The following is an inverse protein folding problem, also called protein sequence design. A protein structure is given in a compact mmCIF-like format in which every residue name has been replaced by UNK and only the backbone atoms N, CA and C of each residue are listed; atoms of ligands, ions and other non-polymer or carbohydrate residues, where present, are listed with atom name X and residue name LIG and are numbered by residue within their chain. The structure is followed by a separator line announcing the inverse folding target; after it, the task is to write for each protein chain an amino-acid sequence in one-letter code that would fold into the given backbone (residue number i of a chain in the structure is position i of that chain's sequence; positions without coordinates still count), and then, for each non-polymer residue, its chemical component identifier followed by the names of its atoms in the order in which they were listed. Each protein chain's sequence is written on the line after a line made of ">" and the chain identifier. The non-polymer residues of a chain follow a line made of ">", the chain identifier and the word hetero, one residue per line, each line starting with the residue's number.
data_IF_203382081348
#
_entry.id   IF_203382081348
#
_cell.length_a   1.000
_cell.length_b   1.000
_cell.length_c   1.000
_cell.angle_alpha   90.00
_cell.angle_beta   90.00
_cell.angle_gamma   90.00
#
_symmetry.space_group_name_H-M   'P 1'
#
loop_
_entity.id
_entity.type
_entity.pdbx_description
1 polymer ?
#
# COMPACT_ATOMS: atom_id res chain seq x y z
N UNK A 1 6.07 -6.27 11.63
CA UNK A 1 6.99 -5.03 10.99
C UNK A 1 5.90 -3.46 10.52
N UNK A 2 6.71 -2.41 10.60
CA UNK A 2 6.03 -1.45 10.03
C UNK A 2 6.82 -1.25 8.48
N UNK A 3 5.89 -1.52 7.53
CA UNK A 3 6.41 -1.10 5.95
C UNK A 3 6.21 0.09 6.02
N UNK A 4 7.49 0.38 6.13
CA UNK A 4 8.25 1.56 5.91
C UNK A 4 8.29 2.42 4.34
N UNK A 5 7.84 1.04 3.16
CA UNK A 5 7.87 1.75 2.01
C UNK A 5 6.96 2.87 1.58
N UNK A 6 6.83 3.20 0.41
CA UNK A 6 5.65 4.39 -0.77
C UNK A 6 4.62 3.55 -0.01
N UNK A 7 3.55 4.17 0.47
CA UNK A 7 2.35 4.08 0.40
C UNK A 7 1.46 5.09 0.00
N UNK A 8 -0.01 4.88 -0.26
CA UNK A 8 -0.56 5.53 -1.23
C UNK A 8 -1.70 5.98 0.16
N UNK A 9 -2.14 7.21 0.56
CA UNK A 9 -3.19 7.88 1.21
C UNK A 9 -4.12 7.01 1.94
N UNK A 10 -4.39 6.88 2.70
CA UNK A 10 -5.99 5.81 3.35
C UNK A 10 -7.17 6.00 2.88
N UNK A 11 -7.62 6.97 2.07
CA UNK A 11 -8.42 7.83 1.58
C UNK A 11 -8.62 7.28 0.11
N UNK A 12 -7.62 7.58 -0.53
CA UNK A 12 -7.26 7.21 -1.73
C UNK A 12 -7.21 5.20 -2.36
N UNK A 13 -6.55 5.08 -1.51
CA UNK A 13 -6.58 3.35 -1.19
C UNK A 13 -7.88 2.84 -0.64
N UNK A 14 -8.79 3.56 0.00
CA UNK A 14 -10.36 3.35 0.67
C UNK A 14 -11.44 3.59 -0.94
N UNK A 15 -11.02 4.20 -1.37
CA UNK A 15 -11.75 4.79 -2.44
C UNK A 15 -11.39 3.47 -4.05
N UNK A 16 -9.90 2.77 -3.87
CA UNK A 16 -10.07 1.51 -4.75
C UNK A 16 -10.16 0.58 -4.80
N UNK A 17 -10.02 0.04 -3.68
CA UNK A 17 -10.23 -1.05 -2.68
C UNK A 17 -11.81 -1.20 -1.79
N UNK A 18 -12.59 -0.15 -2.58
CA UNK A 18 -14.29 -0.05 -1.96
C UNK A 18 -14.54 -0.34 -0.80
N UNK A 19 -13.63 0.22 0.50
CA UNK A 19 -14.13 0.15 1.83
C UNK A 19 -13.66 1.37 2.50
N UNK A 20 -14.37 1.28 3.59
CA UNK A 20 -13.62 2.58 4.53
C UNK A 20 -12.46 3.03 4.90
N UNK A 21 -12.10 4.38 4.82
CA UNK A 21 -11.08 4.59 5.45
C UNK A 21 -10.85 4.18 6.70
N UNK A 22 -11.11 4.25 7.67
CA UNK A 22 -11.33 3.54 8.92
C UNK A 22 -10.70 1.71 8.80
N UNK A 23 -11.15 1.34 7.58
CA UNK A 23 -11.01 -0.23 7.66
C UNK A 23 -9.58 -0.16 7.10
N UNK A 24 -9.60 0.51 5.90
CA UNK A 24 -7.68 0.97 5.85
C UNK A 24 -6.77 0.85 6.57
N UNK A 25 -6.93 1.62 7.80
CA UNK A 25 -6.16 2.15 8.70
C UNK A 25 -5.69 1.03 9.63
N UNK A 26 -7.09 0.72 10.09
CA UNK A 26 -7.13 -0.41 10.68
C UNK A 26 -6.14 -1.64 10.50
N UNK A 27 -6.47 -2.25 9.08
CA UNK A 27 -5.59 -3.35 8.43
C UNK A 27 -3.78 -3.03 8.02
N UNK A 28 -3.75 -1.84 7.88
CA UNK A 28 -2.14 -0.97 8.19
C UNK A 28 -1.39 -1.47 9.61
N UNK A 29 -2.68 -0.95 10.72
CA UNK A 29 -1.90 -1.04 12.16
C UNK A 29 -2.35 -1.76 13.11
N UNK A 30 -2.41 -3.59 12.26
CA UNK A 30 -2.64 -5.05 12.32
C UNK A 30 -3.89 -4.57 13.37
N UNK A 31 -4.42 -3.69 13.58
CA UNK A 31 -5.84 -3.54 14.36
C UNK A 31 -7.10 -4.61 13.99
N UNK A 32 -6.91 -4.81 12.67
CA UNK A 32 -8.05 -5.93 11.81
C UNK A 32 -7.13 -7.07 11.16
N UNK A 33 -7.73 -8.07 10.93
CA UNK A 33 -7.23 -9.25 10.45
C UNK A 33 -7.19 -8.91 8.62
N UNK A 34 -5.97 -9.46 8.40
CA UNK A 34 -5.70 -9.16 6.70
C UNK A 34 -6.27 -10.13 6.35
N UNK A 35 -6.67 -11.26 6.82
CA UNK A 35 -7.22 -12.46 6.52
C UNK A 35 -8.85 -12.37 5.98
N UNK A 36 -9.49 -11.44 6.39
CA UNK A 36 -10.85 -11.01 5.45
C UNK A 36 -10.64 -11.10 4.31
N UNK A 37 -11.49 -10.74 2.99
CA UNK A 37 -11.38 -10.52 1.94
C UNK A 37 -10.56 -8.74 1.21
N UNK A 38 -11.23 -8.28 2.57
CA UNK A 38 -11.42 -6.57 2.65
C UNK A 38 -9.72 -6.35 3.15
N UNK A 39 -9.36 -7.20 3.96
CA UNK A 39 -8.11 -6.95 4.87
C UNK A 39 -7.29 -7.55 3.55
N UNK A 40 -6.89 -8.33 2.70
CA UNK A 40 -6.29 -8.98 1.83
C UNK A 40 -6.06 -8.00 0.46
N UNK A 41 -7.36 -7.45 0.09
CA UNK A 41 -7.36 -6.24 -0.61
C UNK A 41 -6.30 -5.37 -0.23
N UNK A 42 -6.35 -4.78 0.48
CA UNK A 42 -5.61 -3.30 1.51
C UNK A 42 -4.23 -4.12 0.81
N UNK A 43 -4.07 -5.30 1.31
CA UNK A 43 -2.36 -5.82 1.72
C UNK A 43 -1.75 -6.15 0.31
N UNK A 44 -2.39 -6.66 -0.79
CA UNK A 44 -2.36 -6.90 -2.34
C UNK A 44 -1.91 -5.55 -2.88
N UNK A 45 -2.96 -4.42 -2.40
CA UNK A 45 -2.80 -3.51 -2.79
C UNK A 45 -1.32 -2.61 -2.79
N UNK A 46 -1.02 -2.72 -1.05
CA UNK A 46 0.01 -2.04 -0.74
C UNK A 46 1.65 -2.54 -1.23
N UNK A 47 1.48 -3.92 -1.35
CA UNK A 47 2.55 -4.91 -1.83
C UNK A 47 2.62 -4.14 -2.94
N UNK A 48 1.46 -4.24 -3.96
CA UNK A 48 1.89 -4.06 -5.41
C UNK A 48 2.57 -2.39 -5.37
N UNK A 49 1.82 -1.70 -4.83
CA UNK A 49 2.16 -0.09 -5.07
C UNK A 49 3.34 0.18 -4.54
N UNK A 50 4.30 -0.65 -3.20
CA UNK A 50 5.38 -0.24 -2.71
C UNK A 50 6.57 -1.33 -3.98
N UNK A 51 5.96 -2.12 -4.35
CA UNK A 51 6.63 -2.81 -5.09
C UNK A 51 7.11 -2.28 -7.00
N UNK A 52 5.94 -1.32 -6.98
CA UNK A 52 6.08 -0.73 -8.62
C UNK A 52 6.61 0.17 -8.51
N UNK A 53 6.34 1.25 -6.92
CA UNK A 53 7.20 2.06 -7.02
C UNK A 53 8.53 2.40 -6.60
N UNK A 54 9.15 1.53 -6.16
CA UNK A 54 10.58 1.10 -5.48
C UNK A 54 11.26 1.27 -6.89
N UNK A 55 10.71 -0.07 -7.97
CA UNK A 55 10.92 -0.71 -8.99
C UNK A 55 11.33 0.82 -10.08
N UNK A 56 10.12 1.64 -10.28
CA UNK A 56 10.04 3.45 -11.07
C UNK A 56 11.14 3.93 -10.19
N UNK A 57 11.19 4.31 -8.85
CA UNK A 57 12.24 5.13 -8.50
C UNK A 57 13.50 4.67 -8.80
N UNK A 58 14.30 3.29 -8.73
CA UNK A 58 15.28 2.55 -9.47
C UNK A 58 15.55 2.74 -10.36
N UNK A 59 14.79 2.66 -11.67
CA UNK A 59 15.00 3.46 -13.30
C UNK A 59 15.21 4.45 -13.45
N UNK A 60 14.39 5.29 -12.50
CA UNK A 60 14.72 6.86 -12.90
C UNK A 60 16.27 7.54 -11.93
N UNK A 61 16.42 6.87 -11.27
CA UNK A 61 17.63 6.98 -10.40
C UNK A 61 18.99 6.70 -11.71
N UNK A 62 18.68 5.40 -12.08
CA UNK A 62 19.96 4.74 -13.62
C UNK A 62 19.52 5.70 -14.44
N UNK A 63 18.43 6.42 -14.84
CA UNK A 63 18.47 7.45 -16.10
C UNK A 63 19.03 8.48 -15.87
N UNK A 64 18.69 9.33 -14.45
CA UNK A 64 19.25 10.60 -14.49
C UNK A 64 20.33 10.47 -13.71
N UNK A 65 21.13 9.77 -13.69
CA UNK A 65 22.92 9.47 -13.08
C UNK A 65 22.72 10.20 -11.76
N UNK A 66 22.25 9.66 -10.87
CA UNK A 66 22.10 9.59 -9.62
C UNK A 66 22.50 8.65 -8.85
#
# INVERSE_FOLDING_TARGET
>A
MKNTGPQLPADQLADIVGCSVSTVKKVRTNKRSDETVTGLKVKVFDELYEAGTTELISHIKQIVKI
#
